data_IF_970509636901
#
_entry.id   IF_970509636901
#
_cell.length_a   1.000
_cell.length_b   1.000
_cell.length_c   1.000
_cell.angle_alpha   90.00
_cell.angle_beta   90.00
_cell.angle_gamma   90.00
#
_symmetry.space_group_name_H-M   'P 1'
#
loop_
_entity.id
_entity.type
_entity.pdbx_description
1 polymer ?
#
# COMPACT_ATOMS: atom_id res chain seq x y z
N UNK A 1 -29.77 -16.06 10.41
CA UNK A 1 -28.77 -15.82 10.06
C UNK A 1 -28.09 -16.35 10.25
N UNK A 2 -27.43 -17.19 8.64
CA UNK A 2 -26.10 -17.84 8.50
C UNK A 2 -25.21 -17.50 8.53
N UNK A 3 -24.38 -17.73 9.91
CA UNK A 3 -23.37 -17.83 10.23
C UNK A 3 -22.16 -18.85 9.83
N UNK A 4 -20.99 -18.89 8.98
CA UNK A 4 -20.24 -20.01 9.13
C UNK A 4 -19.24 -19.72 10.64
N UNK A 5 -18.51 -20.97 10.99
CA UNK A 5 -18.08 -21.55 12.08
C UNK A 5 -16.43 -20.54 12.04
N UNK A 6 -15.99 -19.58 10.80
CA UNK A 6 -15.48 -19.04 10.71
C UNK A 6 -15.19 -17.21 11.13
N UNK A 7 -16.52 -16.67 11.58
CA UNK A 7 -16.78 -15.52 11.84
C UNK A 7 -16.71 -14.45 10.82
N UNK A 8 -16.69 -14.88 9.45
CA UNK A 8 -16.59 -13.76 8.68
C UNK A 8 -18.49 -13.45 8.15
N UNK A 9 -18.44 -12.01 8.51
CA UNK A 9 -19.86 -12.02 8.20
C UNK A 9 -19.13 -11.07 6.55
N UNK A 10 -19.73 -12.03 5.52
CA UNK A 10 -19.38 -11.46 4.10
C UNK A 10 -20.58 -10.22 4.18
N UNK A 11 -19.90 -9.52 4.01
CA UNK A 11 -19.95 -8.04 3.55
C UNK A 11 -20.57 -7.51 2.36
N UNK A 12 -20.31 -8.71 1.69
CA UNK A 12 -20.98 -8.37 -0.04
C UNK A 12 -21.75 -9.35 -0.17
N UNK A 13 -22.78 -10.41 0.50
CA UNK A 13 -23.97 -11.01 0.05
C UNK A 13 -25.23 -10.41 0.49
N UNK A 14 -25.03 -9.27 1.05
CA UNK A 14 -26.73 -8.76 1.42
C UNK A 14 -27.03 -8.25 0.57
N UNK A 15 -27.51 -8.69 -1.05
CA UNK A 15 -28.40 -8.17 -1.73
C UNK A 15 -30.02 -8.02 -1.39
N UNK A 16 -30.16 -7.83 -0.38
CA UNK A 16 -31.64 -7.31 0.11
C UNK A 16 -32.31 -6.30 -0.30
N UNK A 17 -32.95 -6.15 -1.70
CA UNK A 17 -33.35 -4.59 -2.01
C UNK A 17 -34.08 -3.65 -0.83
N UNK A 18 -33.30 -2.50 -1.06
CA UNK A 18 -33.89 -1.34 -0.57
C UNK A 18 -35.37 -0.73 -0.83
N UNK A 19 -36.31 -1.01 -0.03
CA UNK A 19 -37.90 -0.43 -0.65
C UNK A 19 -37.70 0.92 -1.35
N UNK A 20 -37.84 0.96 -3.26
CA UNK A 20 -37.99 2.36 -3.30
C UNK A 20 -39.02 3.46 -3.24
N UNK A 21 -38.30 4.73 -3.05
CA UNK A 21 -39.39 5.77 -3.49
C UNK A 21 -40.32 5.69 -4.98
N UNK A 22 -41.34 5.68 -5.06
CA UNK A 22 -42.17 5.14 -6.23
C UNK A 22 -42.15 5.83 -6.94
N UNK A 23 -41.34 7.46 -7.37
CA UNK A 23 -41.37 8.26 -8.30
C UNK A 23 -40.07 7.95 -8.95
N UNK A 24 -38.98 7.34 -9.00
CA UNK A 24 -37.53 6.96 -9.83
C UNK A 24 -38.74 5.53 -10.69
N UNK A 25 -37.48 5.95 -11.79
CA UNK A 25 -38.26 4.99 -12.83
C UNK A 25 -37.23 4.27 -13.84
N UNK A 26 -36.13 5.01 -13.51
CA UNK A 26 -34.76 4.47 -14.22
C UNK A 26 -33.66 4.84 -13.58
N UNK A 27 -32.29 3.98 -13.96
CA UNK A 27 -30.74 4.22 -13.35
C UNK A 27 -30.03 4.54 -14.61
N UNK A 28 -29.36 5.00 -14.84
CA UNK A 28 -28.31 5.64 -16.17
C UNK A 28 -27.02 5.05 -15.56
N UNK A 29 -26.34 4.17 -16.22
CA UNK A 29 -24.98 3.94 -16.10
C UNK A 29 -23.97 4.74 -16.79
N UNK A 30 -22.86 5.34 -16.36
CA UNK A 30 -22.01 6.13 -16.60
C UNK A 30 -20.60 5.74 -16.45
N UNK A 31 -19.55 5.99 -17.11
CA UNK A 31 -17.83 5.55 -17.36
C UNK A 31 -18.01 7.04 -16.72
N UNK A 32 -16.31 6.90 -16.48
CA UNK A 32 -15.64 7.97 -16.06
C UNK A 32 -15.51 9.66 -16.91
N UNK A 33 -15.59 8.83 -17.98
CA UNK A 33 -15.84 10.00 -19.36
C UNK A 33 -17.18 10.41 -19.61
N UNK A 34 -18.17 10.33 -18.32
CA UNK A 34 -19.76 10.58 -18.90
C UNK A 34 -20.03 9.66 -20.01
N UNK A 35 -19.21 8.97 -20.91
CA UNK A 35 -19.72 7.74 -21.82
C UNK A 35 -20.83 7.08 -20.97
N UNK A 36 -22.17 6.76 -21.76
CA UNK A 36 -22.83 6.01 -20.99
C UNK A 36 -22.96 4.33 -21.61
N UNK A 37 -23.02 3.36 -20.33
CA UNK A 37 -23.00 1.77 -20.69
C UNK A 37 -23.97 1.52 -20.54
N UNK A 38 -25.31 2.37 -20.22
CA UNK A 38 -26.79 1.75 -20.52
C UNK A 38 -28.12 2.61 -19.51
N UNK A 39 -29.04 1.91 -19.31
CA UNK A 39 -30.24 2.32 -18.62
C UNK A 39 -30.75 0.56 -17.81
N UNK A 40 -30.53 1.05 -16.73
CA UNK A 40 -31.75 -0.20 -15.90
C UNK A 40 -32.84 0.75 -15.69
N UNK A 41 -33.84 -0.44 -15.61
CA UNK A 41 -35.23 -0.08 -15.37
C UNK A 41 -35.19 0.05 -13.75
N UNK A 42 -34.29 -1.24 -12.92
CA UNK A 42 -33.52 -1.01 -11.72
C UNK A 42 -32.75 -1.67 -11.31
N UNK A 43 -31.96 -1.41 -10.06
CA UNK A 43 -30.77 -1.75 -9.26
C UNK A 43 -31.08 -2.30 -7.79
N UNK A 44 -30.23 -3.64 -7.49
CA UNK A 44 -30.33 -3.55 -6.20
C UNK A 44 -28.40 -4.58 -5.66
N UNK A 45 -28.55 -3.84 -4.43
CA UNK A 45 -26.95 -4.47 -3.70
C UNK A 45 -26.29 -2.90 -3.92
N UNK A 46 -27.02 -1.99 -5.17
CA UNK A 46 -26.34 -0.37 -4.69
C UNK A 46 -26.65 0.40 -3.75
N UNK A 47 -27.75 0.47 -3.18
CA UNK A 47 -28.64 1.00 -2.37
C UNK A 47 -28.62 -0.27 -1.19
N UNK A 48 -27.88 0.27 0.06
CA UNK A 48 -27.85 -0.76 1.16
C UNK A 48 -27.31 -0.09 2.24
N UNK A 49 -27.78 -0.31 3.68
CA UNK A 49 -27.69 0.23 4.61
C UNK A 49 -26.25 -0.21 4.77
N UNK A 50 -25.21 0.13 5.29
CA UNK A 50 -23.78 -0.17 5.49
C UNK A 50 -24.15 -0.40 6.69
N UNK A 51 -23.66 -1.66 7.29
CA UNK A 51 -23.68 -2.19 8.90
C UNK A 51 -22.21 -1.94 9.36
N UNK A 52 -22.74 -1.52 10.99
CA UNK A 52 -21.94 -1.14 11.54
C UNK A 52 -20.16 -1.80 11.12
N UNK A 53 -19.30 -1.16 10.49
CA UNK A 53 -17.91 -1.83 10.33
C UNK A 53 -17.56 -2.07 11.62
N UNK A 54 -17.06 -3.76 12.00
CA UNK A 54 -15.86 -3.85 13.04
C UNK A 54 -15.16 -3.09 13.37
N UNK A 55 -15.48 -2.39 14.69
CA UNK A 55 -14.19 -1.40 15.08
C UNK A 55 -12.68 -2.40 15.70
N UNK A 56 -12.10 -2.34 14.91
CA UNK A 56 -10.57 -3.05 15.19
C UNK A 56 -9.96 -2.46 15.90
N UNK A 57 -9.34 -3.20 16.84
CA UNK A 57 -8.39 -2.87 17.85
C UNK A 57 -6.87 -2.89 17.82
N UNK A 58 -6.21 -1.97 17.96
CA UNK A 58 -4.38 -1.75 17.92
C UNK A 58 -4.18 -1.51 19.50
N UNK A 59 -3.16 -2.47 19.20
CA UNK A 59 -2.43 -2.40 20.39
C UNK A 59 -1.02 -1.84 20.56
N UNK A 60 -0.31 -0.43 21.10
CA UNK A 60 0.85 -0.09 21.39
C UNK A 60 1.50 -0.61 22.37
N UNK A 61 2.32 -1.36 22.20
CA UNK A 61 2.92 -1.93 23.34
C UNK A 61 4.18 -1.17 23.84
N UNK A 62 4.50 -0.81 25.26
CA UNK A 62 5.81 -0.33 25.74
C UNK A 62 5.67 1.15 25.35
N UNK A 63 4.55 2.02 25.05
CA UNK A 63 4.88 3.68 25.13
C UNK A 63 5.39 4.21 26.00
N UNK A 64 6.35 4.80 25.90
CA UNK A 64 6.63 6.07 27.04
C UNK A 64 5.87 7.58 26.29
N UNK A 65 4.33 7.80 26.85
CA UNK A 65 3.64 8.90 26.34
C UNK A 65 4.52 10.03 26.89
N UNK A 66 4.35 11.11 25.45
CA UNK A 66 4.51 12.20 25.26
C UNK A 66 3.34 13.41 25.75
N UNK A 67 3.21 14.57 25.75
CA UNK A 67 2.37 15.39 26.27
C UNK A 67 1.44 15.31 25.32
N UNK A 68 1.06 14.93 23.71
CA UNK A 68 -0.55 14.80 23.60
C UNK A 68 -0.76 13.26 23.75
N UNK A 69 0.00 12.40 23.96
CA UNK A 69 -0.54 11.16 24.43
C UNK A 69 -1.05 10.95 25.58
N UNK A 70 -0.58 11.49 26.50
CA UNK A 70 -0.70 11.90 28.01
C UNK A 70 -2.37 13.03 28.05
N UNK A 71 -2.18 13.82 27.48
CA UNK A 71 -3.39 14.68 27.35
C UNK A 71 -4.65 13.57 26.86
N UNK A 72 -4.43 12.82 25.43
CA UNK A 72 -5.81 11.89 25.29
C UNK A 72 -5.78 11.01 26.47
N UNK A 73 -4.80 9.87 27.37
CA UNK A 73 -4.75 9.44 27.75
C UNK A 73 -5.70 9.65 29.05
N UNK A 74 -5.61 11.05 29.53
CA UNK A 74 -6.05 11.36 31.08
C UNK A 74 -7.74 11.96 30.65
N UNK A 75 -8.11 11.73 29.73
CA UNK A 75 -9.64 11.61 29.36
C UNK A 75 -10.07 10.46 29.21
N UNK A 76 -9.57 9.13 29.26
CA UNK A 76 -9.83 7.77 29.34
C UNK A 76 -11.09 7.73 30.53
N UNK A 77 -11.90 7.00 30.44
CA UNK A 77 -12.81 6.89 31.38
C UNK A 77 -13.87 8.15 31.67
N UNK A 78 -14.03 9.32 31.17
CA UNK A 78 -15.01 10.05 30.48
C UNK A 78 -15.68 9.86 29.64
N UNK A 79 -16.88 9.63 29.53
CA UNK A 79 -18.37 9.84 28.51
C UNK A 79 -18.54 10.66 28.22
N UNK A 80 -18.34 12.11 27.96
CA UNK A 80 -18.93 13.10 27.54
C UNK A 80 -18.73 13.29 26.04
N UNK A 81 -18.93 14.25 24.87
CA UNK A 81 -18.75 14.07 23.49
C UNK A 81 -16.91 14.74 23.50
N UNK A 82 -16.73 15.66 24.57
CA UNK A 82 -15.83 16.66 24.41
C UNK A 82 -14.63 15.78 24.64
N UNK A 83 -14.80 14.25 25.59
CA UNK A 83 -13.54 13.72 26.10
C UNK A 83 -13.64 12.41 24.83
N UNK A 84 -14.41 12.23 24.45
CA UNK A 84 -14.19 11.25 23.00
C UNK A 84 -13.71 12.47 22.03
N UNK A 85 -13.76 13.15 21.51
CA UNK A 85 -13.19 13.92 20.75
C UNK A 85 -11.62 14.58 21.33
N UNK A 86 -11.13 14.26 22.30
CA UNK A 86 -10.26 14.21 23.00
C UNK A 86 -8.94 13.04 23.29
N UNK A 87 -10.00 11.90 23.11
CA UNK A 87 -9.09 10.87 23.15
C UNK A 87 -8.69 10.13 21.53
N UNK A 88 -8.72 11.07 20.45
CA UNK A 88 -8.71 10.15 19.33
C UNK A 88 -7.52 11.11 18.71
N UNK A 89 -6.49 10.01 17.82
CA UNK A 89 -5.23 10.12 17.66
C UNK A 89 -4.78 9.74 16.58
N UNK A 90 -4.24 10.26 15.62
CA UNK A 90 -3.75 10.10 14.56
C UNK A 90 -2.37 10.02 14.19
N UNK A 91 -1.38 8.99 14.09
CA UNK A 91 -0.31 9.23 14.08
C UNK A 91 0.68 7.86 12.89
N UNK A 92 1.56 8.54 12.03
CA UNK A 92 2.72 7.74 11.45
C UNK A 92 3.13 6.66 11.92
N UNK A 93 2.94 5.13 11.81
CA UNK A 93 4.21 4.46 12.55
C UNK A 93 5.74 4.67 11.72
N UNK A 94 6.51 5.18 12.39
CA UNK A 94 8.01 5.09 11.89
C UNK A 94 8.55 3.95 12.51
N UNK A 95 9.87 3.19 11.77
CA UNK A 95 10.53 2.13 12.13
C UNK A 95 12.12 3.24 12.73
N UNK A 96 12.98 2.78 13.43
CA UNK A 96 14.25 3.78 14.25
C UNK A 96 14.89 2.33 13.46
N UNK A 97 16.14 2.89 12.89
CA UNK A 97 17.28 1.96 12.51
C UNK A 97 18.11 2.23 13.68
N UNK A 98 19.21 1.00 13.00
CA UNK A 98 20.38 0.68 14.35
C UNK A 98 21.33 2.40 14.49
N UNK A 99 21.17 2.98 13.67
CA UNK A 99 21.60 4.50 13.58
C UNK A 99 21.19 5.62 14.55
N UNK A 100 19.79 5.23 14.87
CA UNK A 100 18.79 5.91 15.50
C UNK A 100 17.79 6.89 14.47
N UNK A 101 17.66 6.71 13.02
CA UNK A 101 17.71 7.51 12.10
C UNK A 101 15.97 6.86 11.83
N UNK A 102 15.24 7.60 11.72
CA UNK A 102 13.76 7.61 11.74
C UNK A 102 13.21 7.13 10.25
N UNK A 103 12.66 6.15 9.99
CA UNK A 103 12.23 5.85 8.30
C UNK A 103 10.48 5.56 8.30
N UNK A 104 9.92 6.03 7.48
CA UNK A 104 8.23 6.02 7.27
C UNK A 104 8.26 4.60 6.97
N UNK A 105 7.08 3.72 7.72
CA UNK A 105 6.34 2.38 7.25
C UNK A 105 5.55 3.09 6.80
N UNK A 106 5.90 2.62 5.34
CA UNK A 106 4.33 3.39 4.39
C UNK A 106 3.16 2.50 4.35
N UNK A 107 1.81 2.79 5.07
CA UNK A 107 0.55 2.84 4.96
C UNK A 107 0.55 2.25 6.62
N UNK A 108 1.28 2.07 7.36
CA UNK A 108 1.39 2.27 8.82
C UNK A 108 0.88 3.49 9.31
N UNK A 109 -0.46 3.54 9.84
CA UNK A 109 -0.79 4.45 10.15
C UNK A 109 -1.91 4.20 11.37
N UNK A 110 -1.76 4.82 12.82
CA UNK A 110 -2.70 4.50 14.28
C UNK A 110 -3.57 5.75 14.58
N UNK A 111 -4.49 5.19 13.99
CA UNK A 111 -5.40 6.54 13.99
C UNK A 111 -6.82 6.05 14.52
N UNK A 112 -7.56 6.07 15.82
CA UNK A 112 -8.63 5.79 16.23
C UNK A 112 -8.57 6.66 18.00
N UNK A 113 -9.55 5.95 18.35
CA UNK A 113 -9.59 6.69 19.82
C UNK A 113 -9.31 6.08 20.77
N UNK A 114 -8.25 6.25 21.81
CA UNK A 114 -7.53 5.60 22.87
C UNK A 114 -9.03 5.06 23.59
N UNK A 115 -9.12 3.90 24.02
CA UNK A 115 -10.11 2.93 25.14
C UNK A 115 -9.61 2.67 26.22
N UNK A 116 -8.51 2.05 26.26
CA UNK A 116 -7.55 2.30 27.95
C UNK A 116 -5.57 2.17 27.62
N UNK A 117 -5.24 1.94 29.10
CA UNK A 117 -3.85 2.08 28.79
C UNK A 117 -3.42 1.13 30.54
N UNK A 118 -2.37 0.00 30.40
CA UNK A 118 -2.26 -0.46 31.77
C UNK A 118 -0.81 -0.21 31.30
N UNK A 119 0.10 -0.52 32.70
CA UNK A 119 1.32 -0.94 32.71
C UNK A 119 1.95 -2.00 32.04
N UNK A 120 3.03 -1.72 31.27
CA UNK A 120 3.60 -2.19 30.04
C UNK A 120 4.83 -3.94 30.58
N UNK A 121 4.87 -4.79 30.50
CA UNK A 121 5.54 -5.98 31.00
C UNK A 121 7.19 -5.58 29.78
N UNK A 122 7.23 -4.87 28.62
CA UNK A 122 7.95 -4.99 28.16
C UNK A 122 9.52 -3.60 28.71
N UNK A 123 8.98 -3.46 29.76
CA UNK A 123 10.11 -2.21 30.61
C UNK A 123 9.16 -1.35 31.78
N UNK A 124 9.73 -0.84 32.79
CA UNK A 124 8.90 -0.06 33.77
C UNK A 124 9.08 1.11 33.47
N UNK A 125 7.72 1.73 34.22
CA UNK A 125 7.16 3.14 33.72
C UNK A 125 6.69 3.09 32.13
N UNK A 126 6.76 2.09 31.25
CA UNK A 126 6.38 2.16 29.94
C UNK A 126 4.22 1.71 30.06
N UNK A 127 3.32 1.95 29.02
CA UNK A 127 2.38 2.17 28.91
C UNK A 127 2.35 0.94 28.00
N UNK A 128 1.09 -0.19 27.84
CA UNK A 128 0.29 -0.63 26.56
C UNK A 128 -0.92 0.07 26.39
N UNK A 129 -1.22 0.02 25.37
CA UNK A 129 -2.37 1.60 25.39
C UNK A 129 -3.18 0.53 24.09
N UNK A 130 -4.36 0.60 24.59
CA UNK A 130 -5.37 0.28 23.59
C UNK A 130 -6.37 1.37 22.84
N UNK A 131 -6.35 0.80 21.50
CA UNK A 131 -7.16 2.08 20.36
C UNK A 131 -7.95 1.22 19.88
N UNK A 132 -9.26 1.84 20.24
CA UNK A 132 -10.43 1.39 18.72
C UNK A 132 -9.56 2.39 17.63
N UNK A 133 -9.39 1.86 17.11
CA UNK A 133 -9.03 2.23 15.38
C UNK A 133 -10.06 2.32 14.33
N UNK A 134 -9.93 3.81 13.72
CA UNK A 134 -10.35 3.65 12.48
C UNK A 134 -10.60 2.53 11.72
N UNK A 135 -11.45 2.50 10.81
CA UNK A 135 -11.56 1.23 9.48
C UNK A 135 -10.49 1.49 8.58
N UNK A 136 -9.38 1.11 8.47
CA UNK A 136 -8.15 0.82 7.53
C UNK A 136 -7.74 -0.90 7.19
N UNK A 137 -7.56 -1.20 6.20
CA UNK A 137 -6.70 -2.46 6.16
C UNK A 137 -5.49 -2.58 6.54
N UNK A 138 -5.14 -3.52 7.48
CA UNK A 138 -4.38 -3.98 8.45
C UNK A 138 -3.56 -4.43 7.09
N UNK A 139 -2.19 -4.21 7.64
CA UNK A 139 -0.75 -4.17 6.87
C UNK A 139 -0.40 -5.80 7.07
N UNK A 140 0.28 -6.46 5.99
CA UNK A 140 -0.03 -7.66 6.01
C UNK A 140 1.20 -7.96 7.69
N UNK A 141 1.14 -9.50 7.49
CA UNK A 141 2.14 -9.64 9.17
C UNK A 141 3.47 -9.92 8.78
N UNK A 142 3.80 -10.44 7.31
CA UNK A 142 5.13 -10.50 6.91
C UNK A 142 5.89 -8.77 7.21
N UNK A 143 5.47 -7.93 7.07
CA UNK A 143 6.13 -6.35 6.67
C UNK A 143 7.11 -6.48 7.51
N UNK A 144 7.15 -7.02 9.16
CA UNK A 144 8.29 -6.48 9.71
C UNK A 144 9.51 -7.54 9.33
N UNK A 145 9.61 -8.47 8.17
CA UNK A 145 10.47 -9.26 7.96
C UNK A 145 11.08 -8.45 6.72
N UNK A 146 9.89 -7.46 6.05
CA UNK A 146 10.87 -6.71 4.96
C UNK A 146 11.52 -5.56 5.67
N UNK A 147 11.30 -4.96 6.94
CA UNK A 147 11.42 -4.13 7.63
C UNK A 147 12.95 -4.31 7.85
N UNK A 148 13.15 -5.62 8.71
CA UNK A 148 14.64 -5.81 9.39
C UNK A 148 15.28 -5.93 7.83
N UNK A 149 15.51 -5.87 6.33
CA UNK A 149 16.51 -5.31 5.91
C UNK A 149 17.09 -4.47 5.88
N UNK A 150 16.41 -3.39 6.37
CA UNK A 150 16.48 -2.22 6.37
C UNK A 150 16.91 -1.22 7.70
N UNK A 151 16.84 -2.40 8.80
CA UNK A 151 17.38 -2.14 10.07
C UNK A 151 18.85 -1.70 9.80
N UNK A 152 19.58 -2.07 9.72
CA UNK A 152 20.89 -2.73 9.97
C UNK A 152 21.62 -1.44 8.64
N UNK A 153 21.20 -0.72 7.54
CA UNK A 153 21.32 0.43 6.50
C UNK A 153 20.93 -0.09 5.33
N UNK A 154 21.76 0.52 4.38
CA UNK A 154 21.61 -0.10 3.08
C UNK A 154 22.05 -1.25 2.41
N UNK A 155 21.07 -1.86 1.85
CA UNK A 155 20.98 -3.45 1.31
C UNK A 155 22.33 -3.14 0.23
N UNK A 156 22.92 -4.37 0.66
CA UNK A 156 23.82 -4.70 -0.92
C UNK A 156 23.85 -5.91 -1.77
N UNK A 157 22.97 -6.88 -1.46
CA UNK A 157 22.12 -8.07 -2.19
C UNK A 157 21.23 -7.36 -3.19
N UNK A 158 21.18 -7.22 -4.29
CA UNK A 158 19.73 -7.20 -5.54
C UNK A 158 19.11 -8.55 -5.18
N UNK A 159 17.73 -8.64 -5.50
CA UNK A 159 16.56 -9.59 -5.55
C UNK A 159 16.40 -10.21 -3.77
N UNK A 160 16.57 -9.82 -2.88
CA UNK A 160 16.16 -10.61 -1.51
C UNK A 160 14.74 -10.13 -1.51
N UNK A 161 14.05 -9.20 -2.56
CA UNK A 161 12.31 -9.06 -2.36
C UNK A 161 11.50 -10.64 -3.09
N UNK A 162 12.58 -11.09 -4.23
CA UNK A 162 12.15 -12.14 -5.05
C UNK A 162 11.28 -13.25 -4.46
N UNK A 163 11.99 -14.02 -3.24
CA UNK A 163 11.26 -14.97 -2.25
C UNK A 163 9.75 -14.39 -1.75
N UNK A 164 9.57 -13.39 -1.84
CA UNK A 164 8.27 -12.71 -0.93
C UNK A 164 7.52 -12.63 -2.12
N UNK A 165 6.53 -12.87 -1.81
CA UNK A 165 4.82 -12.48 -2.41
C UNK A 165 4.28 -11.22 -2.65
N UNK A 166 2.99 -11.33 -3.97
CA UNK A 166 3.23 -10.42 -4.39
C UNK A 166 2.89 -8.81 -3.67
N UNK A 167 2.02 -9.23 -2.55
CA UNK A 167 1.72 -8.43 -1.15
C UNK A 167 3.04 -7.62 -0.70
N UNK A 168 3.85 -8.66 -0.31
CA UNK A 168 5.22 -8.46 0.28
C UNK A 168 6.06 -7.54 -0.25
N UNK A 169 6.08 -7.62 -2.04
CA UNK A 169 6.82 -6.88 -2.70
C UNK A 169 6.61 -6.01 -2.77
N UNK A 170 4.98 -5.11 -2.87
CA UNK A 170 4.69 -3.90 -2.98
C UNK A 170 4.99 -2.93 -1.53
N UNK A 171 4.75 -3.94 -0.62
CA UNK A 171 5.61 -3.11 0.44
C UNK A 171 7.36 -3.02 0.55
N UNK A 172 7.71 -3.60 -0.16
CA UNK A 172 9.39 -3.92 -0.38
C UNK A 172 9.33 -2.62 -1.08
N UNK A 173 8.78 -2.69 -2.29
CA UNK A 173 8.81 -1.31 -2.96
C UNK A 173 8.68 0.21 -2.38
N UNK A 174 7.69 -0.12 -0.80
CA UNK A 174 7.25 0.78 -0.22
C UNK A 174 8.55 1.68 0.69
N UNK A 175 9.17 0.48 1.18
CA UNK A 175 10.57 0.63 2.11
C UNK A 175 11.19 1.07 1.52
N UNK A 176 11.89 0.60 -0.01
CA UNK A 176 12.54 1.40 -1.22
C UNK A 176 12.25 2.93 -0.91
N UNK A 177 10.67 3.41 -1.07
CA UNK A 177 10.83 4.87 -1.20
C UNK A 177 11.22 5.53 0.05
N UNK A 178 10.96 4.92 1.06
CA UNK A 178 11.52 5.67 2.40
C UNK A 178 12.73 5.60 2.61
N UNK A 179 13.52 4.55 2.40
CA UNK A 179 15.24 4.80 2.11
C UNK A 179 15.58 5.01 1.24
N UNK A 180 15.05 5.93 0.14
CA UNK A 180 15.42 6.09 -1.34
C UNK A 180 16.85 7.62 -0.90
N UNK A 181 17.47 7.59 -1.16
CA UNK A 181 19.23 8.55 -1.11
C UNK A 181 18.28 9.39 -2.33
N UNK A 182 18.65 10.79 -1.67
CA UNK A 182 18.11 12.29 -2.46
C UNK A 182 19.59 12.41 -3.47
N UNK A 183 20.06 10.86 -4.26
CA UNK A 183 20.99 10.63 -5.01
C UNK A 183 20.54 12.20 -6.71
N UNK A 184 21.44 12.84 -6.99
CA UNK A 184 20.96 12.95 -8.39
C UNK A 184 20.73 12.04 -9.56
N UNK A 185 20.09 12.70 -10.29
CA UNK A 185 19.84 11.81 -11.62
C UNK A 185 21.36 11.39 -12.38
N UNK A 186 21.16 10.34 -12.78
CA UNK A 186 22.59 9.14 -13.58
C UNK A 186 22.26 10.19 -14.75
N UNK A 187 23.23 10.72 -15.78
CA UNK A 187 22.86 11.35 -17.01
C UNK A 187 21.92 10.54 -17.92
N UNK A 188 21.77 11.08 -19.19
CA UNK A 188 20.72 10.97 -20.21
C UNK A 188 21.71 9.57 -21.00
N UNK A 189 20.77 8.58 -21.98
CA UNK A 189 21.88 7.87 -22.54
C UNK A 189 22.51 6.49 -21.32
N UNK A 190 22.42 6.81 -20.35
CA UNK A 190 22.50 5.25 -19.24
C UNK A 190 22.07 4.48 -19.48
N UNK A 191 22.83 3.22 -19.50
CA UNK A 191 22.05 1.95 -19.73
C UNK A 191 21.96 1.09 -18.26
N UNK A 192 20.89 0.72 -18.18
CA UNK A 192 20.55 -0.18 -17.20
C UNK A 192 20.31 -1.38 -17.30
N UNK A 193 20.33 -2.42 -16.37
CA UNK A 193 20.51 -4.07 -16.57
C UNK A 193 19.69 -3.96 -15.72
N UNK A 194 18.40 -4.64 -16.02
CA UNK A 194 17.14 -5.14 -15.30
C UNK A 194 17.25 -6.70 -15.05
N UNK A 195 16.85 -7.42 -13.81
CA UNK A 195 17.20 -8.71 -13.77
C UNK A 195 15.62 -9.18 -14.06
N UNK A 196 15.24 -9.50 -14.64
CA UNK A 196 13.68 -9.99 -15.15
C UNK A 196 13.26 -11.72 -14.61
N UNK A 197 14.02 -12.41 -14.16
CA UNK A 197 13.98 -13.35 -13.42
C UNK A 197 12.89 -13.91 -12.22
N UNK A 198 12.30 -12.71 -11.74
CA UNK A 198 11.31 -12.75 -10.86
C UNK A 198 10.24 -11.97 -11.35
N UNK A 199 10.58 -11.30 -12.45
CA UNK A 199 8.78 -10.41 -12.56
C UNK A 199 8.16 -11.44 -13.11
N UNK A 200 6.99 -11.92 -12.12
CA UNK A 200 5.75 -13.15 -12.09
C UNK A 200 5.33 -12.00 -11.90
N UNK A 201 4.87 -10.78 -11.68
CA UNK A 201 3.99 -9.98 -10.90
C UNK A 201 4.63 -8.36 -11.05
N UNK A 202 3.45 -7.33 -11.82
CA UNK A 202 3.22 -5.94 -11.50
C UNK A 202 4.53 -5.79 -10.28
N UNK A 203 4.31 -5.91 -9.02
CA UNK A 203 4.69 -5.52 -8.32
C UNK A 203 6.96 -6.05 -8.11
N UNK A 204 6.77 -7.71 -8.37
CA UNK A 204 8.37 -8.10 -8.84
C UNK A 204 8.72 -7.05 -9.74
N UNK A 205 8.01 -6.47 -11.28
CA UNK A 205 8.40 -5.14 -12.08
C UNK A 205 9.13 -4.25 -11.10
N UNK A 206 8.39 -3.27 -10.06
CA UNK A 206 8.62 -2.60 -9.63
C UNK A 206 9.87 -2.57 -8.72
N UNK A 207 10.29 -3.48 -8.28
CA UNK A 207 11.21 -3.70 -6.98
C UNK A 207 12.59 -4.30 -8.27
N UNK A 208 12.06 -4.85 -9.34
CA UNK A 208 13.22 -4.74 -10.40
C UNK A 208 13.60 -3.66 -11.09
N UNK A 209 13.29 -2.94 -11.26
CA UNK A 209 13.41 -1.74 -12.09
C UNK A 209 14.12 -0.54 -11.27
N UNK A 210 13.46 -0.25 -9.81
CA UNK A 210 14.50 0.22 -8.91
C UNK A 210 15.35 -0.34 -8.72
N UNK A 211 15.81 -1.63 -8.32
CA UNK A 211 17.25 -2.38 -7.95
C UNK A 211 18.28 -1.95 -9.40
N UNK A 212 17.74 -2.29 -10.79
CA UNK A 212 18.45 -2.03 -11.78
C UNK A 212 18.70 -0.28 -11.56
N UNK A 213 17.68 0.53 -11.48
CA UNK A 213 18.48 2.42 -11.69
C UNK A 213 18.84 2.46 -10.01
N UNK A 214 18.40 2.32 -8.97
CA UNK A 214 18.91 2.44 -7.78
C UNK A 214 20.25 1.58 -7.05
N UNK A 215 20.25 0.49 -7.48
CA UNK A 215 20.83 -0.24 -7.10
C UNK A 215 20.29 -1.12 -5.71
N UNK A 216 20.69 -2.16 -4.64
CA UNK A 216 20.22 -2.75 -4.30
C UNK A 216 19.47 -2.04 -3.36
N UNK A 217 17.84 -3.04 -3.10
CA UNK A 217 16.46 -2.49 -2.48
C UNK A 217 16.48 -0.61 -3.00
N UNK A 218 16.86 -0.62 -3.92
CA UNK A 218 16.49 1.03 -4.76
C UNK A 218 14.93 0.79 -5.52
N UNK A 219 14.65 1.77 -5.20
CA UNK A 219 13.20 2.65 -5.80
C UNK A 219 13.14 3.44 -7.02
N UNK A 220 12.33 2.41 -7.50
CA UNK A 220 11.90 3.89 -9.22
C UNK A 220 10.18 3.06 -9.20
N UNK A 221 9.40 3.52 -8.37
CA UNK A 221 8.22 3.13 -8.65
C UNK A 221 7.55 2.22 -7.79
N UNK A 222 6.28 2.22 -7.59
CA UNK A 222 5.43 1.30 -6.59
C UNK A 222 4.38 0.88 -7.37
N UNK A 223 3.59 1.74 -8.19
CA UNK A 223 2.17 1.68 -9.01
C UNK A 223 2.73 2.36 -10.35
N UNK A 224 1.46 2.38 -11.08
CA UNK A 224 2.08 3.46 -12.35
C UNK A 224 1.94 4.69 -12.37
N UNK A 225 1.57 5.17 -11.82
CA UNK A 225 1.23 6.60 -11.24
C UNK A 225 2.97 6.96 -11.08
N UNK A 226 3.24 6.37 -10.00
CA UNK A 226 4.50 6.69 -9.20
C UNK A 226 5.89 6.25 -10.08
N UNK A 227 5.44 4.92 -10.57
CA UNK A 227 6.33 4.83 -12.06
C UNK A 227 6.55 5.45 -12.65
N UNK A 228 5.52 6.71 -13.60
CA UNK A 228 5.35 7.91 -14.40
C UNK A 228 6.14 8.91 -13.64
N UNK A 229 6.05 9.37 -12.54
CA UNK A 229 6.85 10.09 -11.88
C UNK A 229 7.89 10.12 -11.63
N UNK A 230 8.63 9.11 -11.77
CA UNK A 230 10.12 8.24 -11.59
C UNK A 230 10.84 8.04 -13.04
N UNK A 231 9.69 8.58 -14.41
CA UNK A 231 10.01 8.57 -15.34
C UNK A 231 10.37 10.30 -15.63
N UNK A 232 9.66 10.85 -15.40
CA UNK A 232 10.30 12.62 -15.52
C UNK A 232 11.13 12.65 -14.98
N UNK A 233 12.43 12.27 -14.35
CA UNK A 233 13.40 12.81 -13.53
C UNK A 233 13.34 12.61 -12.02
N UNK A 234 14.25 13.18 -11.35
CA UNK A 234 14.75 13.67 -10.08
C UNK A 234 14.61 11.46 -8.70
N UNK A 235 14.53 10.85 -9.74
CA UNK A 235 14.30 9.69 -8.88
C UNK A 235 15.70 8.44 -9.36
N UNK A 236 16.98 9.04 -10.02
CA UNK A 236 18.21 8.37 -10.07
C UNK A 236 18.30 8.22 -11.56
N UNK A 237 17.64 8.29 -12.70
CA UNK A 237 17.57 8.17 -14.13
C UNK A 237 17.05 10.00 -14.18
N UNK A 238 18.05 10.13 -16.01
CA UNK A 238 16.75 11.24 -16.36
C UNK A 238 16.92 10.26 -17.77
N UNK A 239 15.82 10.93 -17.95
CA UNK A 239 15.53 10.56 -19.81
C UNK A 239 15.85 11.39 -20.46
N UNK A 240 16.15 10.88 -22.02
CA UNK A 240 16.29 9.29 -22.39
C UNK A 240 17.55 8.41 -21.71
N UNK A 241 16.83 7.24 -21.81
CA UNK A 241 17.81 6.05 -21.04
C UNK A 241 17.60 4.56 -22.14
N UNK A 242 18.40 3.79 -22.00
CA UNK A 242 18.41 2.69 -22.56
C UNK A 242 18.52 1.69 -20.67
N UNK A 243 17.54 0.63 -21.03
CA UNK A 243 16.82 -0.23 -20.15
C UNK A 243 17.39 -1.83 -20.91
N UNK A 244 17.89 -2.49 -20.66
CA UNK A 244 18.25 -3.80 -20.88
C UNK A 244 17.59 -4.71 -20.28
N UNK A 245 16.15 -5.67 -20.37
CA UNK A 245 15.41 -6.30 -19.68
C UNK A 245 15.94 -7.61 -20.07
N UNK A 246 16.83 -8.15 -18.89
CA UNK A 246 17.04 -9.88 -19.25
C UNK A 246 15.84 -11.07 -18.41
N UNK A 247 16.10 -11.75 -19.08
CA UNK A 247 14.85 -12.51 -18.46
C UNK A 247 13.06 -12.89 -18.46
N UNK A 248 12.92 -11.60 -19.95
CA UNK A 248 11.69 -10.98 -20.07
C UNK A 248 11.18 -11.65 -20.57
N UNK A 249 11.22 -13.28 -20.81
CA UNK A 249 10.07 -13.88 -20.98
C UNK A 249 9.56 -14.18 -19.97
N UNK A 250 9.74 -14.19 -18.77
CA UNK A 250 9.09 -14.04 -17.36
C UNK A 250 7.98 -13.33 -17.15
N UNK A 251 8.32 -11.96 -17.51
CA UNK A 251 7.03 -10.80 -17.59
C UNK A 251 6.32 -11.41 -18.97
N UNK A 252 6.64 -11.81 -19.93
CA UNK A 252 5.40 -12.12 -20.87
C UNK A 252 4.57 -13.20 -20.61
N UNK A 253 5.19 -13.81 -19.63
CA UNK A 253 4.24 -15.51 -19.38
C UNK A 253 3.24 -14.62 -18.27
N UNK A 254 3.77 -13.94 -17.40
CA UNK A 254 2.59 -13.68 -16.39
C UNK A 254 2.04 -12.27 -16.40
N UNK A 255 2.55 -11.16 -16.93
CA UNK A 255 1.92 -9.91 -17.06
C UNK A 255 1.05 -9.57 -18.40
N UNK A 256 0.27 -10.25 -18.46
CA UNK A 256 -0.68 -10.88 -19.59
C UNK A 256 -2.56 -10.11 -18.69
N UNK A 257 -3.09 -10.37 -20.32
CA UNK A 257 -4.11 -9.71 -19.83
C UNK A 257 -5.38 -10.34 -18.73
N UNK A 258 -5.64 -9.43 -18.21
CA UNK A 258 -6.63 -10.05 -17.01
C UNK A 258 -7.11 -9.05 -16.36
N UNK A 259 -7.54 -9.72 -15.17
CA UNK A 259 -8.45 -8.53 -13.80
C UNK A 259 -7.30 -9.09 -12.56
N UNK A 260 -6.86 -7.84 -12.29
CA UNK A 260 -6.23 -7.74 -11.27
C UNK A 260 -7.08 -7.77 -9.41
N UNK A 261 -7.08 -8.83 -8.79
CA UNK A 261 -7.93 -8.70 -7.59
C UNK A 261 -7.24 -7.96 -6.53
N UNK A 262 -6.50 -7.56 -6.69
CA UNK A 262 -5.66 -6.39 -5.84
C UNK A 262 -6.12 -5.15 -5.66
N UNK A 263 -5.74 -4.35 -7.02
CA UNK A 263 -6.37 -3.40 -7.78
C UNK A 263 -7.59 -3.01 -8.11
N UNK A 264 -8.60 -3.91 -8.08
CA UNK A 264 -9.84 -4.15 -8.51
C UNK A 264 -9.97 -3.75 -10.03
N UNK A 265 -8.72 -3.72 -10.56
CA UNK A 265 -9.11 -2.87 -12.40
C UNK A 265 -8.44 -4.10 -13.19
N UNK A 266 -8.34 -3.68 -14.69
CA UNK A 266 -7.96 -4.20 -15.53
C UNK A 266 -6.01 -5.03 -15.55
N UNK A 267 -5.88 -6.20 -15.39
CA UNK A 267 -4.26 -6.41 -14.54
C UNK A 267 -3.25 -6.06 -15.73
N UNK A 268 -2.77 -4.85 -15.23
CA UNK A 268 -1.30 -4.69 -16.26
C UNK A 268 -0.38 -5.80 -16.60
N UNK A 269 -0.32 -5.32 -18.37
CA UNK A 269 0.21 -6.29 -19.13
C UNK A 269 1.78 -5.83 -19.32
N UNK A 270 2.59 -6.68 -19.88
CA UNK A 270 4.33 -6.60 -20.13
C UNK A 270 3.95 -5.33 -21.56
N UNK A 271 3.39 -5.27 -22.17
CA UNK A 271 3.15 -4.42 -23.15
C UNK A 271 2.14 -3.34 -22.64
N UNK A 272 1.21 -3.22 -22.22
CA UNK A 272 1.04 -1.73 -21.49
C UNK A 272 2.83 -1.01 -20.80
N UNK A 273 3.64 -2.19 -20.40
CA UNK A 273 4.60 -0.90 -19.67
C UNK A 273 5.35 -1.04 -20.91
N UNK A 274 5.75 -1.38 -21.70
CA UNK A 274 7.20 -1.13 -23.08
C UNK A 274 6.22 -0.14 -23.69
N UNK A 275 4.78 0.11 -23.78
CA UNK A 275 3.93 1.70 -24.59
C UNK A 275 4.77 2.61 -23.40
N UNK A 276 4.13 2.86 -22.26
CA UNK A 276 4.59 3.39 -21.28
C UNK A 276 5.69 3.86 -21.30
N UNK A 277 7.10 3.01 -20.89
CA UNK A 277 8.46 3.64 -20.94
C UNK A 277 8.84 3.90 -22.35
N UNK A 278 8.50 3.50 -23.73
CA UNK A 278 8.29 4.39 -25.23
C UNK A 278 7.69 5.64 -24.75
N UNK A 279 6.66 5.69 -24.32
CA UNK A 279 6.33 7.61 -24.12
C UNK A 279 7.20 8.35 -23.84
N UNK A 280 7.79 7.47 -22.64
CA UNK A 280 9.33 8.27 -21.94
C UNK A 280 10.34 8.49 -22.58
N UNK A 281 10.32 8.14 -23.81
CA UNK A 281 11.75 7.72 -24.70
C UNK A 281 12.75 6.47 -24.19
N UNK A 282 12.48 5.51 -23.34
CA UNK A 282 13.18 4.52 -23.07
C UNK A 282 12.82 3.71 -24.05
N UNK A 283 14.69 3.51 -24.68
CA UNK A 283 14.56 2.57 -24.95
C UNK A 283 14.97 0.99 -24.52
N UNK A 284 14.10 -0.22 -24.77
CA UNK A 284 13.88 -1.30 -24.26
C UNK A 284 14.46 -2.04 -25.38
N UNK A 285 15.31 -2.88 -24.97
CA UNK A 285 16.10 -4.27 -25.62
C UNK A 285 16.12 -5.60 -24.49
N UNK A 286 14.75 -6.00 -25.14
CA UNK A 286 14.10 -7.71 -24.56
C UNK A 286 15.42 -8.66 -24.83
N UNK A 287 15.54 -9.53 -23.70
CA UNK A 287 16.52 -10.56 -24.06
C UNK A 287 16.29 -11.97 -22.86
#
# INVERSE_FOLDING_TARGET
>A
MDIDLDGFVYVYDRTAAVTRPGDVTEFVLLGPDERSYGICRDVTGVFREQAAPPVPQVRLLGCQPEPPLLAALNEVGQSTKASLRRRRIRADVRMVAADGSTRQVIGAVVSGTIRASEPSRIGAGLLDVAVDSDPQEPLPAGVPRVLEHWYAGPLTEKNVWAGYDRDLRHHWAGAALAHRASTPDRPAGTTYDLDGRFVTDIEGFYCAIGEAINGPGGYFGWNLNALHDCLTGGFGARTPFRLVWHDSATARAHLVIGYDRRLLSPATTMDYLLDMLAEHQIKVDLR
#
